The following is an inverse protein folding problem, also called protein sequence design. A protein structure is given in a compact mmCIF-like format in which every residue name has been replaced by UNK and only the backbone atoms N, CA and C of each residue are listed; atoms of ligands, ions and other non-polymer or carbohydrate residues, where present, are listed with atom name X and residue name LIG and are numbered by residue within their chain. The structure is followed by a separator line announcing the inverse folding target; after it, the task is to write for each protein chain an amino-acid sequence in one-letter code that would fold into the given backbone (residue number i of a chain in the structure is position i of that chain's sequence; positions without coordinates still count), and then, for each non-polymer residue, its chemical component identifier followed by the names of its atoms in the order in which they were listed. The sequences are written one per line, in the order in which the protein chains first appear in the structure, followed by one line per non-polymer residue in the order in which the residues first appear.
data_IF_463194828338
#
_entry.id   IF_463194828338
#
_cell.length_a   1.000
_cell.length_b   1.000
_cell.length_c   1.000
_cell.angle_alpha   90.00
_cell.angle_beta   90.00
_cell.angle_gamma   90.00
#
_symmetry.space_group_name_H-M   'P 1'
#
loop_
_entity.id
_entity.type
_entity.pdbx_description
1 polymer ?
#
# COMPACT_ATOMS: atom_id res chain seq x y z
N UNK A 1 57.78 -30.69 5.91
CA UNK A 1 56.66 -31.03 5.77
C UNK A 1 55.60 -29.21 4.96
N UNK A 2 55.71 -29.39 3.83
CA UNK A 2 55.06 -27.59 3.35
C UNK A 2 53.92 -27.94 3.42
N UNK A 3 52.59 -27.19 4.15
CA UNK A 3 51.74 -27.03 4.01
C UNK A 3 51.12 -26.56 3.10
N UNK A 4 50.50 -27.05 1.73
CA UNK A 4 49.31 -26.03 1.05
C UNK A 4 48.13 -25.66 1.31
N UNK A 5 48.64 -24.25 1.53
CA UNK A 5 46.80 -23.32 1.76
C UNK A 5 46.17 -23.18 0.39
N UNK A 6 45.55 -23.55 0.60
CA UNK A 6 44.39 -23.60 -0.65
C UNK A 6 43.75 -22.32 -0.53
N UNK A 7 43.48 -21.08 -0.97
CA UNK A 7 42.67 -19.85 -1.10
C UNK A 7 41.39 -20.52 -1.14
N UNK A 8 40.61 -20.13 -0.64
CA UNK A 8 39.35 -20.13 -1.20
C UNK A 8 38.50 -19.46 -2.12
N UNK A 9 38.48 -19.66 -3.38
CA UNK A 9 37.47 -18.70 -4.49
C UNK A 9 36.30 -18.71 -4.66
N UNK A 10 36.33 -17.03 -4.43
CA UNK A 10 35.08 -16.38 -4.39
C UNK A 10 34.26 -16.71 -4.88
N UNK A 11 32.63 -17.05 -4.41
CA UNK A 11 31.15 -17.76 -5.05
C UNK A 11 31.26 -16.75 -6.21
N UNK A 12 31.01 -16.78 -7.30
CA UNK A 12 30.80 -16.06 -8.62
C UNK A 12 30.06 -14.78 -7.92
N UNK A 13 30.10 -13.40 -8.11
CA UNK A 13 29.32 -12.11 -8.09
C UNK A 13 28.50 -12.75 -9.18
N UNK A 14 27.08 -12.69 -9.34
CA UNK A 14 26.32 -12.81 -10.01
C UNK A 14 25.48 -11.57 -10.44
N UNK A 15 26.08 -10.86 -11.34
CA UNK A 15 25.58 -9.50 -12.11
C UNK A 15 24.55 -9.85 -12.84
N UNK A 16 23.21 -9.60 -11.98
CA UNK A 16 22.09 -9.66 -12.55
C UNK A 16 22.63 -8.47 -13.41
N UNK A 17 22.23 -8.20 -14.83
CA UNK A 17 21.71 -7.39 -15.31
C UNK A 17 20.42 -7.12 -15.21
N UNK A 18 20.66 -5.61 -14.53
CA UNK A 18 19.21 -4.51 -14.72
C UNK A 18 18.73 -4.51 -15.70
N UNK A 19 17.76 -5.31 -16.17
CA UNK A 19 16.89 -4.63 -17.42
C UNK A 19 16.03 -3.30 -17.23
N UNK A 20 16.49 -2.29 -17.43
CA UNK A 20 15.91 -1.24 -17.47
C UNK A 20 14.48 -1.56 -17.97
N UNK A 21 13.67 -2.25 -19.16
CA UNK A 21 12.85 -2.60 -19.04
C UNK A 21 12.11 -3.55 -18.58
N UNK A 22 12.20 -4.32 -17.10
CA UNK A 22 11.56 -5.13 -16.10
C UNK A 22 11.31 -4.02 -14.97
N UNK A 23 10.02 -3.81 -15.15
CA UNK A 23 9.45 -3.35 -14.20
C UNK A 23 9.26 -4.40 -13.22
N UNK A 24 9.92 -4.36 -12.21
CA UNK A 24 10.01 -5.61 -11.26
C UNK A 24 8.67 -5.51 -10.16
N UNK A 25 7.27 -5.50 -10.40
CA UNK A 25 6.10 -5.48 -9.82
C UNK A 25 6.52 -6.24 -8.70
N UNK A 26 7.03 -5.85 -7.67
CA UNK A 26 7.02 -6.34 -6.51
C UNK A 26 5.63 -6.62 -5.79
N UNK A 27 5.16 -7.50 -5.75
CA UNK A 27 3.89 -8.38 -4.71
C UNK A 27 4.62 -7.97 -3.70
N UNK A 28 3.37 -7.18 -3.00
CA UNK A 28 3.39 -6.26 -1.56
C UNK A 28 2.56 -6.42 -0.62
N UNK A 29 2.07 -6.07 0.12
CA UNK A 29 1.14 -5.92 1.32
C UNK A 29 0.10 -4.57 0.77
N UNK A 30 -1.05 -4.90 0.77
CA UNK A 30 -1.47 -3.48 0.46
C UNK A 30 -1.43 -2.29 1.43
N UNK A 31 -1.19 -1.07 0.81
CA UNK A 31 -0.27 0.47 1.51
C UNK A 31 -1.28 1.35 1.68
N UNK A 32 -1.69 1.93 2.47
CA UNK A 32 -2.67 3.30 2.62
C UNK A 32 -1.83 4.18 2.92
N UNK A 33 -2.26 5.27 2.50
CA UNK A 33 -1.67 6.64 2.99
C UNK A 33 -2.75 7.68 2.52
N UNK A 34 -3.45 8.02 4.20
CA UNK A 34 -4.36 9.34 4.12
C UNK A 34 -3.64 10.35 3.35
N UNK A 35 -4.59 10.88 1.97
CA UNK A 35 -4.36 12.09 1.75
C UNK A 35 -4.85 12.85 2.85
N UNK A 36 -5.37 13.19 3.53
CA UNK A 36 -5.93 13.95 4.77
C UNK A 36 -5.32 13.30 6.07
N UNK A 37 -4.30 13.77 6.87
CA UNK A 37 -4.02 12.92 8.25
C UNK A 37 -4.52 13.73 9.53
N UNK A 38 -5.46 14.75 9.36
CA UNK A 38 -6.07 15.91 10.17
C UNK A 38 -7.33 16.63 9.27
N UNK A 39 -8.39 17.00 9.62
CA UNK A 39 -9.28 17.68 9.26
C UNK A 39 -10.41 18.30 10.42
N UNK A 40 -10.22 19.55 10.03
CA UNK A 40 -10.77 20.67 10.77
C UNK A 40 -12.19 21.03 10.41
N UNK A 41 -13.38 20.81 10.72
CA UNK A 41 -14.21 21.08 10.38
C UNK A 41 -15.50 22.04 11.56
N UNK A 42 -16.49 23.05 11.46
CA UNK A 42 -17.23 23.62 12.15
C UNK A 42 -18.47 22.69 12.00
N UNK A 43 -19.60 22.80 13.15
CA UNK A 43 -20.41 21.46 13.16
C UNK A 43 -21.50 22.26 11.85
N UNK A 44 -22.20 21.34 11.30
CA UNK A 44 -22.51 21.37 9.90
C UNK A 44 -21.94 21.86 8.85
N UNK A 45 -20.79 21.70 8.66
CA UNK A 45 -19.83 21.75 7.46
C UNK A 45 -19.97 20.27 7.02
N UNK A 46 -19.80 20.29 5.72
CA UNK A 46 -19.63 18.86 5.34
C UNK A 46 -18.16 18.57 5.47
N UNK A 47 -17.77 17.50 5.62
CA UNK A 47 -16.57 16.91 5.64
C UNK A 47 -16.49 15.96 4.54
N UNK A 48 -14.89 15.94 3.91
CA UNK A 48 -14.40 14.83 2.95
C UNK A 48 -12.97 14.25 3.09
N UNK A 49 -13.10 12.89 3.54
CA UNK A 49 -11.89 12.21 3.72
C UNK A 49 -11.73 11.70 2.51
N UNK A 50 -10.34 11.46 2.20
CA UNK A 50 -9.49 10.84 1.24
C UNK A 50 -8.56 10.22 1.48
N UNK A 51 -8.18 8.68 0.73
CA UNK A 51 -7.12 7.70 0.70
C UNK A 51 -6.71 7.20 0.11
N UNK A 52 -5.78 7.24 -0.59
CA UNK A 52 -5.21 6.21 -1.50
C UNK A 52 -4.57 4.98 -0.78
N UNK A 53 -4.51 4.23 -1.84
CA UNK A 53 -4.02 3.14 -1.63
C UNK A 53 -3.32 2.28 -2.64
N UNK A 54 -2.09 1.45 -2.28
CA UNK A 54 -1.88 0.75 -3.30
C UNK A 54 -1.61 -0.59 -3.13
N UNK A 55 -1.90 -1.55 -3.85
CA UNK A 55 -2.25 -2.95 -3.55
C UNK A 55 -1.43 -3.60 -5.20
N UNK A 56 -0.86 -4.65 -4.82
CA UNK A 56 -0.24 -5.67 -5.74
C UNK A 56 0.31 -7.13 -5.56
N UNK A 57 -0.81 -8.13 -5.80
CA UNK A 57 -1.66 -7.89 -7.01
C UNK A 57 -3.05 -6.98 -6.24
N UNK A 58 -3.95 -6.67 -7.33
CA UNK A 58 -5.35 -6.17 -7.34
C UNK A 58 -5.83 -6.08 -5.96
N UNK A 59 -6.75 -5.44 -5.21
CA UNK A 59 -7.29 -5.22 -4.00
C UNK A 59 -8.35 -6.47 -4.03
N UNK A 60 -8.74 -7.53 -2.75
CA UNK A 60 -9.90 -8.19 -2.85
C UNK A 60 -10.87 -7.52 -2.19
N UNK A 61 -11.01 -6.44 -0.95
CA UNK A 61 -12.11 -5.98 -0.27
C UNK A 61 -10.86 -4.34 -0.16
N UNK A 62 -12.19 -3.62 0.25
CA UNK A 62 -11.96 -2.10 0.99
C UNK A 62 -13.24 -1.65 1.73
N UNK A 63 -12.70 -0.80 3.02
CA UNK A 63 -13.87 -1.16 3.41
C UNK A 63 -13.38 0.31 4.62
N UNK A 64 -14.12 0.97 4.92
CA UNK A 64 -14.06 2.47 5.55
C UNK A 64 -14.41 1.85 7.03
N UNK A 65 -13.87 2.33 7.89
CA UNK A 65 -13.90 2.42 9.03
C UNK A 65 -14.13 3.98 10.12
N UNK A 66 -15.27 3.82 10.58
CA UNK A 66 -15.39 5.45 11.64
C UNK A 66 -15.19 5.07 13.05
N UNK A 67 -15.45 6.06 13.22
CA UNK A 67 -14.98 6.21 14.45
C UNK A 67 -16.01 4.99 15.64
N UNK A 68 -17.17 4.78 15.07
CA UNK A 68 -18.15 4.28 16.22
C UNK A 68 -18.14 2.64 15.96
N UNK A 69 -16.92 2.38 15.09
CA UNK A 69 -16.85 0.76 14.68
C UNK A 69 -17.52 0.48 13.34
N UNK A 70 -18.51 1.89 12.92
CA UNK A 70 -19.46 1.52 11.56
C UNK A 70 -18.55 1.08 10.82
N UNK A 71 -18.59 -0.03 9.76
CA UNK A 71 -18.33 0.00 8.37
C UNK A 71 -18.91 -0.02 7.84
N UNK A 72 -18.16 0.80 6.62
CA UNK A 72 -19.03 1.20 5.25
C UNK A 72 -18.18 0.46 4.04
N UNK A 73 -18.94 0.37 3.23
CA UNK A 73 -18.23 -0.45 1.91
C UNK A 73 -18.61 0.32 0.88
N UNK A 74 -17.39 0.66 -0.05
CA UNK A 74 -17.36 1.57 -1.10
C UNK A 74 -18.85 1.72 -1.44
N UNK A 75 -19.54 2.92 -1.99
CA UNK A 75 -20.54 3.35 -2.01
C UNK A 75 -21.91 3.32 -1.69
N UNK A 76 -21.69 2.64 -0.11
CA UNK A 76 -22.50 2.63 0.99
C UNK A 76 -22.98 4.28 1.46
N UNK A 77 -24.31 4.56 1.81
CA UNK A 77 -24.39 6.10 2.35
C UNK A 77 -25.87 5.39 3.54
N UNK A 78 -25.63 6.70 4.60
CA UNK A 78 -26.33 7.15 5.50
C UNK A 78 -26.52 8.26 5.70
N UNK A 79 -27.68 8.49 6.87
CA UNK A 79 -27.93 10.06 7.13
C UNK A 79 -26.90 11.25 7.40
N UNK A 80 -26.03 10.85 7.83
CA UNK A 80 -24.62 12.02 7.90
C UNK A 80 -23.45 11.12 6.91
N UNK A 81 -23.34 10.33 6.42
CA UNK A 81 -21.83 9.70 5.98
C UNK A 81 -21.98 9.07 4.29
N UNK A 82 -21.11 9.46 3.98
CA UNK A 82 -21.44 9.08 2.54
C UNK A 82 -19.89 8.44 1.96
N UNK A 83 -19.76 6.95 2.02
CA UNK A 83 -19.07 5.90 1.48
C UNK A 83 -19.04 6.65 0.07
N UNK A 84 -18.03 7.09 -0.41
CA UNK A 84 -17.90 6.91 -1.82
C UNK A 84 -16.84 5.89 -2.60
N UNK A 85 -17.23 5.28 -3.79
CA UNK A 85 -16.61 4.56 -4.58
C UNK A 85 -14.91 4.40 -4.66
N UNK A 86 -14.76 3.40 -5.13
CA UNK A 86 -13.05 3.00 -5.02
C UNK A 86 -12.39 3.97 -6.70
N UNK A 87 -11.88 4.89 -7.51
CA UNK A 87 -11.93 5.48 -8.20
C UNK A 87 -10.23 4.47 -8.65
N UNK A 88 -10.01 4.05 -10.04
CA UNK A 88 -9.05 3.24 -10.41
C UNK A 88 -8.31 4.28 -11.43
#
# INVERSE_FOLDING_TARGET
MRKLYRKPTRPNRITRKFDPRTFLSREGRPTVAPTNKSITALYGQPLTLTMEFCANPRYTKVIWIAKDQKIYKPGDADECVIAYGITD
#
